data_IF_515224562061
#
_entry.id   IF_515224562061
#
_cell.length_a   1.000
_cell.length_b   1.000
_cell.length_c   1.000
_cell.angle_alpha   90.00
_cell.angle_beta   90.00
_cell.angle_gamma   90.00
#
_symmetry.space_group_name_H-M   'P 1'
#
loop_
_entity.id
_entity.type
_entity.pdbx_description
1 polymer ?
#
# COMPACT_ATOMS: atom_id res chain seq x y z
N UNK A 1 -44.73 -18.18 -20.79
CA UNK A 1 -44.37 -17.42 -19.29
C UNK A 1 -43.08 -17.01 -19.69
N UNK A 2 -42.72 -15.79 -19.51
CA UNK A 2 -40.94 -15.35 -19.61
C UNK A 2 -40.11 -15.92 -18.68
N UNK A 3 -39.19 -16.32 -19.40
CA UNK A 3 -38.21 -16.84 -18.23
C UNK A 3 -37.32 -15.95 -17.49
N UNK A 4 -38.05 -15.30 -17.08
CA UNK A 4 -36.89 -13.78 -16.38
C UNK A 4 -36.22 -14.19 -14.84
N UNK A 5 -35.34 -13.82 -14.63
CA UNK A 5 -34.81 -13.26 -13.34
C UNK A 5 -34.33 -14.89 -12.60
N UNK A 6 -33.25 -15.15 -12.98
CA UNK A 6 -32.30 -16.12 -12.50
C UNK A 6 -30.87 -16.13 -12.59
N UNK A 7 -30.34 -14.56 -12.53
CA UNK A 7 -28.84 -14.40 -12.54
C UNK A 7 -29.03 -13.14 -12.39
N UNK A 8 -29.29 -13.54 -10.85
CA UNK A 8 -28.88 -11.69 -10.09
C UNK A 8 -28.05 -11.97 -8.40
N UNK A 9 -27.33 -13.32 -8.69
CA UNK A 9 -26.75 -13.43 -7.16
C UNK A 9 -25.44 -14.64 -7.01
N UNK A 10 -23.96 -13.79 -7.78
CA UNK A 10 -23.47 -14.50 -7.81
C UNK A 10 -21.83 -13.42 -7.50
N UNK A 11 -22.37 -12.50 -7.53
CA UNK A 11 -21.16 -11.37 -7.31
C UNK A 11 -21.14 -11.04 -5.93
N UNK A 12 -21.28 -11.38 -4.41
CA UNK A 12 -20.89 -11.17 -3.17
C UNK A 12 -19.60 -11.83 -2.14
N UNK A 13 -18.24 -12.39 -3.27
CA UNK A 13 -17.58 -13.35 -2.28
C UNK A 13 -16.11 -12.52 -2.99
N UNK A 14 -16.10 -11.45 -2.53
CA UNK A 14 -14.22 -10.93 -2.42
C UNK A 14 -14.43 -10.45 -1.30
N UNK A 15 -14.10 -10.99 -0.09
CA UNK A 15 -12.80 -11.23 0.44
C UNK A 15 -12.44 -9.80 1.30
N UNK A 16 -13.03 -10.23 2.44
CA UNK A 16 -12.96 -9.13 3.26
C UNK A 16 -11.41 -9.96 4.00
N UNK A 17 -10.15 -9.62 3.78
CA UNK A 17 -9.33 -10.28 4.36
C UNK A 17 -8.89 -8.95 5.15
N UNK A 18 -9.25 -9.34 6.14
CA UNK A 18 -8.78 -8.73 8.03
C UNK A 18 -7.41 -9.31 8.22
N UNK A 19 -6.28 -9.00 7.05
CA UNK A 19 -4.85 -9.29 7.68
C UNK A 19 -4.74 -7.99 8.66
N UNK A 20 -3.78 -7.82 9.47
CA UNK A 20 -3.77 -6.59 10.33
C UNK A 20 -2.91 -5.68 9.22
N UNK A 21 -3.17 -5.19 8.66
CA UNK A 21 -2.51 -4.62 7.25
C UNK A 21 -2.04 -3.21 8.46
N UNK A 22 -0.30 -3.02 8.28
CA UNK A 22 0.06 -2.32 8.64
C UNK A 22 -0.38 -1.13 7.99
N UNK A 23 -1.24 -0.27 8.32
CA UNK A 23 -1.40 0.99 7.79
C UNK A 23 -0.71 2.33 8.36
N UNK A 24 0.23 2.42 7.02
CA UNK A 24 0.52 4.18 7.00
C UNK A 24 -0.06 5.24 6.57
N UNK A 25 0.79 6.49 6.98
CA UNK A 25 -0.18 7.59 6.23
C UNK A 25 1.07 7.87 5.35
N UNK A 26 0.48 8.18 4.19
CA UNK A 26 1.28 8.99 2.78
C UNK A 26 2.06 9.91 3.12
N UNK A 27 3.19 10.02 3.18
CA UNK A 27 3.92 11.29 3.99
C UNK A 27 4.56 12.28 2.07
N UNK A 28 4.42 11.40 1.12
CA UNK A 28 5.09 11.42 -0.45
C UNK A 28 5.10 10.46 -1.01
N UNK A 29 4.61 10.84 -2.56
CA UNK A 29 4.53 9.61 -3.87
C UNK A 29 5.91 10.16 -4.65
N UNK A 30 6.49 9.41 -4.88
CA UNK A 30 7.74 9.85 -6.09
C UNK A 30 7.61 8.68 -7.27
N UNK A 31 7.78 9.26 -8.71
CA UNK A 31 7.79 7.95 -9.60
C UNK A 31 9.49 7.95 -9.57
N UNK A 32 9.93 6.64 -9.72
CA UNK A 32 11.72 6.68 -10.48
C UNK A 32 11.63 5.62 -11.13
N UNK A 33 12.24 6.14 -12.42
CA UNK A 33 12.07 4.85 -13.55
C UNK A 33 10.93 4.08 -13.80
N UNK A 34 9.70 4.73 -13.85
CA UNK A 34 8.53 4.43 -14.40
C UNK A 34 7.82 3.68 -13.17
N UNK A 35 8.22 3.21 -12.03
CA UNK A 35 8.02 2.64 -11.03
C UNK A 35 7.29 3.67 -9.98
N UNK A 36 5.96 3.50 -9.20
CA UNK A 36 5.60 4.02 -8.48
C UNK A 36 5.78 4.29 -7.16
N UNK A 37 5.93 4.53 -6.09
CA UNK A 37 6.07 4.74 -4.45
C UNK A 37 5.65 5.58 -3.70
N UNK A 38 4.91 5.19 -2.61
CA UNK A 38 4.85 5.88 -1.54
C UNK A 38 6.18 5.94 -0.47
N UNK A 39 6.49 6.70 0.04
CA UNK A 39 7.08 7.03 1.07
C UNK A 39 5.99 7.86 2.45
N UNK A 40 6.53 6.92 3.29
CA UNK A 40 5.73 7.07 4.69
C UNK A 40 6.82 7.11 5.99
N UNK A 41 6.37 7.73 7.33
CA UNK A 41 7.28 7.44 8.26
C UNK A 41 7.60 6.65 9.03
N UNK A 42 9.16 6.24 9.00
CA UNK A 42 8.83 4.82 9.72
C UNK A 42 8.53 4.46 11.34
N UNK A 43 8.25 5.52 11.53
CA UNK A 43 7.42 5.79 12.93
C UNK A 43 6.17 4.99 12.99
N UNK A 44 5.06 5.26 11.70
CA UNK A 44 3.69 4.85 11.52
C UNK A 44 4.26 2.82 11.60
N UNK A 45 4.97 2.36 11.40
CA UNK A 45 5.37 0.69 11.44
C UNK A 45 5.48 0.69 12.69
N UNK A 46 5.06 0.46 13.89
CA UNK A 46 5.31 -0.58 14.56
C UNK A 46 6.38 -1.53 14.41
N UNK A 47 6.02 -2.51 13.34
CA UNK A 47 7.35 -3.57 13.12
C UNK A 47 8.61 -3.00 11.75
N UNK A 48 8.58 -1.84 11.45
CA UNK A 48 10.06 -1.33 10.91
C UNK A 48 11.14 -1.55 11.95
N UNK A 49 11.84 -3.05 11.88
CA UNK A 49 13.18 -3.23 11.45
C UNK A 49 13.57 -2.81 10.66
N UNK A 50 14.62 -2.02 10.88
CA UNK A 50 15.55 -1.28 10.05
C UNK A 50 15.49 -2.30 8.62
N UNK A 51 15.29 -2.04 7.64
CA UNK A 51 15.44 -3.34 6.07
C UNK A 51 17.10 -3.46 6.47
N UNK A 52 17.17 -4.71 6.35
CA UNK A 52 18.07 -5.74 6.69
C UNK A 52 19.17 -5.72 5.18
N UNK A 53 19.00 -4.77 4.34
CA UNK A 53 19.44 -4.99 3.31
C UNK A 53 21.13 -4.81 3.50
N UNK A 54 22.04 -5.70 2.96
CA UNK A 54 23.40 -5.88 3.75
C UNK A 54 24.04 -4.86 3.07
N UNK A 55 23.60 -3.81 2.17
CA UNK A 55 24.48 -2.64 1.05
C UNK A 55 24.49 -1.11 1.58
N UNK A 56 24.14 -0.90 2.31
CA UNK A 56 24.05 0.37 3.28
C UNK A 56 24.45 0.64 4.51
N UNK A 57 26.18 0.50 4.18
CA UNK A 57 27.68 1.04 5.11
C UNK A 57 27.20 2.78 4.47
N UNK A 58 26.18 3.28 5.68
CA UNK A 58 27.11 5.00 6.59
C UNK A 58 25.31 5.27 7.06
N UNK A 59 26.39 5.47 8.43
CA UNK A 59 24.99 5.66 8.82
C UNK A 59 24.37 6.73 9.17
N UNK A 60 23.23 6.86 8.97
CA UNK A 60 21.86 7.47 10.18
C UNK A 60 21.04 6.32 9.51
N UNK A 61 20.14 5.94 10.79
CA UNK A 61 18.75 5.35 10.25
C UNK A 61 17.68 6.10 9.02
N UNK A 62 17.41 6.14 7.91
CA UNK A 62 16.62 6.45 7.31
C UNK A 62 15.05 6.47 8.04
N UNK A 63 14.68 7.77 8.26
CA UNK A 63 13.53 8.27 8.81
C UNK A 63 12.47 7.88 8.41
N UNK A 64 12.30 7.30 7.04
CA UNK A 64 11.30 6.74 6.03
C UNK A 64 11.33 5.52 5.35
N UNK A 65 10.21 5.24 6.02
CA UNK A 65 9.81 3.62 4.62
C UNK A 65 9.54 4.01 3.54
N UNK A 66 9.40 3.33 2.46
CA UNK A 66 8.76 3.29 1.15
C UNK A 66 8.70 2.23 0.56
N UNK A 67 7.23 1.86 0.16
CA UNK A 67 6.52 1.02 -0.32
C UNK A 67 6.22 1.37 -1.99
N UNK A 68 6.39 0.11 -2.87
CA UNK A 68 5.78 0.27 -4.32
C UNK A 68 4.36 -0.13 -4.29
N UNK A 69 3.78 0.88 -5.29
CA UNK A 69 2.27 0.35 -5.53
C UNK A 69 2.27 0.54 -7.42
N UNK A 70 1.46 -0.01 -8.03
CA UNK A 70 1.23 0.35 -9.10
C UNK A 70 0.35 1.90 -9.70
N UNK A 71 0.27 1.90 -10.74
CA UNK A 71 -0.32 3.10 -11.13
C UNK A 71 -1.50 3.51 -10.62
N UNK A 72 -2.65 2.78 -11.08
CA UNK A 72 -3.77 2.90 -10.15
C UNK A 72 -3.66 3.34 -9.20
N UNK A 73 -3.26 2.37 -8.33
CA UNK A 73 -3.02 2.79 -6.35
C UNK A 73 -2.57 4.13 -6.58
N UNK A 74 -1.51 4.46 -7.10
CA UNK A 74 -0.57 5.64 -7.44
C UNK A 74 -1.23 6.97 -7.61
N UNK A 75 -2.13 6.59 -8.61
CA UNK A 75 -2.85 8.31 -9.44
C UNK A 75 -4.71 7.99 -8.61
N UNK A 76 -5.07 6.42 -7.43
CA UNK A 76 -6.53 6.92 -6.81
C UNK A 76 -6.00 7.57 -5.53
N UNK A 77 -4.93 7.85 -4.94
CA UNK A 77 -4.46 8.10 -3.35
C UNK A 77 -3.77 9.11 -3.24
N UNK A 78 -3.63 9.97 -2.42
CA UNK A 78 -3.46 11.65 -1.70
C UNK A 78 -1.98 11.08 -1.20
N UNK A 79 -1.09 12.33 -0.89
CA UNK A 79 -0.82 12.36 0.15
C UNK A 79 -1.29 13.18 1.37
N UNK A 80 -1.47 12.13 2.35
CA UNK A 80 -1.70 12.41 4.10
C UNK A 80 -3.36 11.19 3.64
N UNK A 81 -3.00 10.57 2.93
CA UNK A 81 -4.32 9.40 3.51
C UNK A 81 -3.55 8.09 3.72
N UNK A 82 -4.15 7.39 4.23
CA UNK A 82 -3.36 5.88 5.34
C UNK A 82 -3.73 5.09 3.85
N UNK A 83 -2.96 4.24 3.97
CA UNK A 83 -2.71 3.44 2.79
C UNK A 83 -2.00 2.06 3.76
N UNK A 84 -2.55 0.80 3.56
CA UNK A 84 -2.71 -0.20 3.87
C UNK A 84 -2.71 -1.38 2.86
N UNK A 85 -1.59 -2.21 3.22
CA UNK A 85 -0.82 -3.26 2.47
C UNK A 85 -1.38 -4.45 2.62
#
# INVERSE_FOLDING_TARGET
>A
MKLKSVVALFLIIFYSCSREDDCFTITEKRVIDGKYYFYFDAQDRSDAYPNNNPGLDSGYPDRYGSGQVDKETFESTNVGDKYCE
#
